data_IF_435063440269
#
_entry.id   IF_435063440269
#
_cell.length_a   1.000
_cell.length_b   1.000
_cell.length_c   1.000
_cell.angle_alpha   90.00
_cell.angle_beta   90.00
_cell.angle_gamma   90.00
#
_symmetry.space_group_name_H-M   'P 1'
#
loop_
_entity.id
_entity.type
_entity.pdbx_description
1 polymer ?
#
# COMPACT_ATOMS: atom_id res chain seq x y z
N UNK A 1 -28.79 25.78 10.84
CA UNK A 1 -28.39 24.64 10.11
C UNK A 1 -27.85 25.37 8.76
N UNK A 2 -26.18 25.79 8.59
CA UNK A 2 -25.42 26.45 7.38
C UNK A 2 -24.85 25.63 6.97
N UNK A 3 -25.39 24.96 5.79
CA UNK A 3 -23.95 23.92 4.78
C UNK A 3 -23.51 24.88 4.43
N UNK A 4 -22.60 24.71 4.07
CA UNK A 4 -21.15 25.15 3.34
C UNK A 4 -21.67 24.78 1.69
N UNK A 5 -21.86 25.76 1.36
CA UNK A 5 -21.82 26.04 -0.43
C UNK A 5 -20.09 26.29 -0.50
N UNK A 6 -19.15 25.28 -0.88
CA UNK A 6 -18.35 25.58 -1.30
C UNK A 6 -17.77 24.37 -2.76
N UNK A 7 -18.53 24.77 -3.56
CA UNK A 7 -18.51 23.95 -5.15
C UNK A 7 -18.15 24.93 -6.36
N UNK A 8 -17.52 25.89 -6.46
CA UNK A 8 -17.32 27.05 -7.04
C UNK A 8 -15.34 27.31 -7.11
N UNK A 9 -15.28 26.86 -8.39
CA UNK A 9 -13.80 27.62 -8.29
C UNK A 9 -13.62 26.30 -10.10
N UNK A 10 -13.99 25.89 -10.46
CA UNK A 10 -13.65 25.63 -11.86
C UNK A 10 -13.96 26.40 -12.69
N UNK A 11 -13.26 27.82 -12.69
CA UNK A 11 -12.94 28.79 -13.62
C UNK A 11 -12.07 28.27 -14.42
N UNK A 12 -12.25 28.27 -15.92
CA UNK A 12 -11.66 28.87 -17.03
C UNK A 12 -10.66 29.02 -17.20
N UNK A 13 -9.35 28.22 -17.24
CA UNK A 13 -8.25 28.86 -17.97
C UNK A 13 -8.16 28.51 -19.65
N UNK A 14 -8.50 29.34 -20.49
CA UNK A 14 -7.96 29.63 -21.90
C UNK A 14 -7.76 27.78 -22.89
N UNK A 15 -8.68 28.81 -22.95
CA UNK A 15 -8.73 28.32 -25.00
C UNK A 15 -7.80 29.44 -25.93
N UNK A 16 -6.77 29.03 -26.45
CA UNK A 16 -5.99 29.59 -27.04
C UNK A 16 -4.91 28.19 -27.98
N UNK A 17 -5.65 27.70 -28.78
CA UNK A 17 -4.76 26.57 -29.77
C UNK A 17 -4.40 27.57 -30.72
N UNK A 18 -2.96 28.00 -30.10
CA UNK A 18 -1.92 28.68 -31.18
C UNK A 18 -1.26 27.52 -32.29
N UNK A 19 -1.73 26.92 -33.00
CA UNK A 19 -0.75 26.01 -34.24
C UNK A 19 0.83 26.70 -34.07
N UNK A 20 1.73 26.70 -32.91
CA UNK A 20 2.66 26.71 -32.88
C UNK A 20 3.05 24.82 -33.50
N UNK A 21 4.32 24.84 -34.52
CA UNK A 21 4.69 23.40 -34.90
C UNK A 21 5.69 23.51 -33.52
N UNK A 22 5.14 23.31 -31.98
CA UNK A 22 6.08 22.67 -31.34
C UNK A 22 6.93 21.93 -31.66
N UNK A 23 8.91 22.18 -31.97
CA UNK A 23 9.30 21.27 -31.73
C UNK A 23 9.16 20.52 -30.40
N UNK A 24 8.57 19.38 -30.52
CA UNK A 24 8.02 18.19 -29.12
C UNK A 24 9.36 17.76 -28.69
N UNK A 25 10.34 18.49 -27.69
CA UNK A 25 11.56 18.03 -27.23
C UNK A 25 11.45 16.75 -27.12
N UNK A 26 11.54 15.55 -27.44
CA UNK A 26 11.69 14.13 -27.19
C UNK A 26 11.53 13.85 -25.84
N UNK A 27 12.33 14.70 -24.83
CA UNK A 27 12.72 14.57 -23.37
C UNK A 27 11.44 14.60 -22.97
N UNK A 28 11.04 16.24 -23.01
CA UNK A 28 9.57 16.80 -22.08
C UNK A 28 8.43 15.42 -22.81
N UNK A 29 8.00 14.92 -24.06
CA UNK A 29 7.06 13.83 -24.06
C UNK A 29 7.37 12.33 -22.99
N UNK A 30 8.45 12.31 -23.10
CA UNK A 30 8.98 11.12 -22.33
C UNK A 30 9.04 11.81 -20.94
N UNK A 31 9.13 12.73 -20.30
CA UNK A 31 8.68 13.01 -18.89
C UNK A 31 7.28 12.75 -18.80
N UNK A 32 6.69 13.84 -19.38
CA UNK A 32 4.94 13.15 -19.46
C UNK A 32 5.04 11.83 -19.37
N UNK A 33 5.18 11.18 -20.16
CA UNK A 33 4.51 9.64 -20.18
C UNK A 33 4.66 8.85 -19.52
N UNK A 34 6.30 9.38 -18.52
CA UNK A 34 6.80 8.39 -17.65
C UNK A 34 5.94 8.72 -16.50
N UNK A 35 5.72 10.37 -16.14
CA UNK A 35 4.65 10.89 -14.81
C UNK A 35 3.96 9.93 -14.82
N UNK A 36 2.97 9.96 -16.45
CA UNK A 36 1.24 9.57 -16.49
C UNK A 36 1.51 7.86 -16.29
N UNK A 37 2.48 6.95 -16.21
CA UNK A 37 2.23 5.56 -16.33
C UNK A 37 3.09 5.53 -14.98
N UNK A 38 3.15 6.64 -14.00
CA UNK A 38 4.09 6.35 -12.47
C UNK A 38 2.53 6.30 -12.16
N UNK A 39 1.84 7.43 -12.33
CA UNK A 39 0.51 7.64 -11.67
C UNK A 39 -0.54 6.86 -11.78
N UNK A 40 -0.38 6.13 -13.14
CA UNK A 40 -1.59 5.32 -13.29
C UNK A 40 -1.15 4.09 -12.39
N UNK A 41 -0.07 3.63 -11.87
CA UNK A 41 0.40 2.74 -10.94
C UNK A 41 0.53 2.93 -9.38
N UNK A 42 0.39 3.88 -9.35
CA UNK A 42 0.25 4.83 -8.24
C UNK A 42 -1.32 4.50 -7.48
N UNK A 43 -2.27 4.97 -8.78
CA UNK A 43 -3.53 4.55 -8.49
C UNK A 43 -3.93 2.98 -7.94
N UNK A 44 -3.43 2.11 -8.70
CA UNK A 44 -3.55 0.88 -8.99
C UNK A 44 -3.06 0.22 -7.38
N UNK A 45 -1.26 1.00 -7.06
CA UNK A 45 -0.97 0.18 -5.68
C UNK A 45 -1.95 1.04 -4.70
N UNK A 46 -2.48 2.08 -4.32
CA UNK A 46 -3.19 2.74 -3.78
C UNK A 46 -4.97 1.80 -3.22
N UNK A 47 -5.48 1.03 -4.58
CA UNK A 47 -6.79 0.52 -4.85
C UNK A 47 -6.37 -0.81 -4.04
N UNK A 48 -5.04 -1.01 -4.00
CA UNK A 48 -4.37 -2.51 -2.96
C UNK A 48 -4.69 -1.89 -1.19
N UNK A 49 -4.67 -0.80 -1.11
CA UNK A 49 -4.36 -0.86 0.54
C UNK A 49 -5.11 -0.77 1.56
N UNK A 50 -6.35 -0.97 1.11
CA UNK A 50 -7.75 -1.27 2.40
C UNK A 50 -7.57 -2.69 1.94
N UNK A 51 -7.40 -3.17 0.84
CA UNK A 51 -7.16 -4.90 1.28
C UNK A 51 -5.88 -5.51 1.81
N UNK A 52 -5.02 -4.71 2.14
CA UNK A 52 -3.87 -5.32 1.91
C UNK A 52 -3.60 -5.11 3.72
N UNK A 53 -4.24 -3.67 4.04
CA UNK A 53 -4.09 -3.34 5.65
C UNK A 53 -5.42 -4.46 6.37
N UNK A 54 -6.71 -4.50 5.64
CA UNK A 54 -7.47 -5.59 5.90
C UNK A 54 -6.71 -7.18 6.16
N UNK A 55 -6.15 -7.82 5.30
CA UNK A 55 -5.39 -8.85 5.35
C UNK A 55 -4.19 -8.84 6.48
N UNK A 56 -3.51 -7.98 7.07
CA UNK A 56 -2.73 -7.38 7.85
C UNK A 56 -3.10 -7.58 9.24
N UNK A 57 -4.16 -7.14 9.72
CA UNK A 57 -5.25 -6.99 10.80
C UNK A 57 -5.73 -8.29 10.66
N UNK A 58 -6.52 -9.30 10.08
CA UNK A 58 -7.11 -10.47 9.93
C UNK A 58 -5.74 -11.43 10.36
N UNK A 59 -5.48 -11.41 9.93
CA UNK A 59 -4.08 -12.56 9.86
C UNK A 59 -3.30 -12.02 11.41
N UNK A 60 -3.36 -10.67 11.69
CA UNK A 60 -2.53 -10.52 13.27
C UNK A 60 -3.52 -11.06 14.28
N UNK A 61 -4.90 -10.59 14.15
CA UNK A 61 -6.29 -11.34 14.65
C UNK A 61 -6.05 -12.56 15.41
N UNK A 62 -6.69 -13.66 14.03
CA UNK A 62 -5.90 -14.97 13.77
C UNK A 62 -4.59 -15.53 14.72
N UNK A 63 -3.64 -14.97 14.59
CA UNK A 63 -2.35 -15.40 15.11
C UNK A 63 -2.41 -15.11 16.66
N UNK A 64 -3.27 -14.20 17.34
CA UNK A 64 -3.53 -13.63 18.28
C UNK A 64 -4.36 -15.02 18.94
N UNK A 65 -5.23 -15.30 18.34
CA UNK A 65 -6.22 -16.02 18.76
C UNK A 65 -5.35 -17.64 18.88
N UNK A 66 -5.08 -18.01 17.88
CA UNK A 66 -3.93 -18.82 18.05
C UNK A 66 -2.87 -19.56 19.26
N UNK A 67 -2.47 -18.23 19.09
CA UNK A 67 -1.33 -18.35 20.35
C UNK A 67 -2.18 -18.32 21.43
N UNK A 68 -3.04 -17.71 21.96
CA UNK A 68 -4.08 -18.34 23.02
C UNK A 68 -4.62 -19.58 23.22
N UNK A 69 -4.97 -20.31 22.25
CA UNK A 69 -5.76 -21.60 22.13
C UNK A 69 -4.40 -21.98 22.30
N UNK A 70 -2.92 -21.92 22.33
CA UNK A 70 -2.31 -22.38 21.99
C UNK A 70 -1.27 -22.68 23.47
N UNK A 71 -1.74 -21.59 24.68
CA UNK A 71 -1.35 -21.14 25.70
C UNK A 71 -1.95 -21.90 26.41
N UNK A 72 -3.72 -22.40 26.39
CA UNK A 72 -4.63 -22.93 27.11
C UNK A 72 -4.28 -24.03 26.92
N UNK A 73 -3.93 -24.96 25.71
CA UNK A 73 -3.72 -26.08 25.69
C UNK A 73 -2.66 -26.89 26.44
N UNK A 74 -1.29 -25.78 26.28
CA UNK A 74 -0.15 -26.01 26.95
C UNK A 74 -0.56 -26.31 28.86
N UNK A 75 -1.05 -25.49 28.83
CA UNK A 75 -1.40 -25.24 30.56
C UNK A 75 -2.49 -25.85 30.35
N UNK A 76 -3.40 -26.80 30.20
CA UNK A 76 -4.21 -27.87 30.21
C UNK A 76 -3.76 -29.44 30.44
N UNK A 77 -2.39 -29.03 29.17
CA UNK A 77 -0.98 -30.26 29.22
C UNK A 77 -0.20 -30.42 30.50
N UNK A 78 -0.26 -29.39 31.13
CA UNK A 78 0.96 -28.95 32.22
C UNK A 78 0.26 -29.65 33.30
N UNK A 79 -1.41 -29.43 33.70
CA UNK A 79 -1.95 -29.99 34.97
C UNK A 79 -1.62 -31.67 34.79
N UNK A 80 -2.04 -32.41 33.92
CA UNK A 80 -1.69 -33.67 33.13
C UNK A 80 -1.02 -33.76 32.05
N UNK A 81 0.59 -33.97 32.69
CA UNK A 81 1.54 -34.47 31.69
C UNK A 81 1.47 -36.00 30.94
N UNK A 82 0.79 -36.65 31.60
CA UNK A 82 1.34 -37.82 31.02
C UNK A 82 0.01 -38.17 30.35
N UNK A 83 -1.19 -36.76 30.09
CA UNK A 83 -1.95 -37.15 29.18
C UNK A 83 -1.58 -37.28 27.72
N UNK A 84 -1.80 -38.72 26.95
CA UNK A 84 -1.28 -38.17 25.98
C UNK A 84 -2.65 -37.52 24.62
N UNK A 85 -3.31 -37.46 25.19
CA UNK A 85 -4.64 -36.70 24.19
C UNK A 85 -4.26 -35.29 24.32
N UNK A 86 -4.15 -34.57 25.19
CA UNK A 86 -3.91 -33.20 25.68
C UNK A 86 -2.62 -33.10 24.90
N UNK A 87 -1.64 -33.99 24.84
CA UNK A 87 -0.10 -34.07 24.71
C UNK A 87 -0.16 -33.06 23.01
N UNK A 88 -1.23 -34.07 22.17
CA UNK A 88 -1.44 -34.42 20.90
C UNK A 88 -1.91 -33.39 20.05
N UNK A 89 -3.03 -32.60 21.31
CA UNK A 89 -3.54 -31.19 20.80
C UNK A 89 -2.95 -30.47 21.13
N UNK A 90 -2.43 -30.23 22.14
CA UNK A 90 -1.26 -29.12 22.28
C UNK A 90 -0.04 -28.66 21.28
N UNK A 91 0.60 -29.69 20.81
CA UNK A 91 1.29 -30.33 19.81
C UNK A 91 0.64 -29.30 18.32
N UNK A 92 -0.86 -29.92 18.44
CA UNK A 92 -1.45 -29.09 16.97
C UNK A 92 -1.74 -28.26 17.18
N UNK A 93 -2.03 -27.21 18.34
CA UNK A 93 -2.09 -25.79 18.75
C UNK A 93 -0.78 -25.08 18.33
N UNK A 94 0.06 -25.76 18.89
CA UNK A 94 1.18 -24.92 18.44
C UNK A 94 1.80 -25.43 17.35
N UNK A 95 1.32 -25.87 16.62
CA UNK A 95 1.88 -25.82 14.82
C UNK A 95 0.92 -24.90 14.12
N UNK A 96 -0.49 -24.47 15.02
CA UNK A 96 -1.47 -23.86 14.05
C UNK A 96 -0.84 -22.07 14.69
N UNK A 97 -0.69 -21.91 15.67
CA UNK A 97 0.37 -20.73 16.42
C UNK A 97 1.08 -20.32 15.64
N UNK A 98 2.30 -21.53 15.63
CA UNK A 98 3.24 -21.18 14.67
C UNK A 98 3.21 -20.33 13.29
N UNK A 99 1.90 -20.98 12.15
CA UNK A 99 1.64 -21.16 10.84
C UNK A 99 1.17 -19.81 10.94
N UNK A 100 0.09 -19.28 11.97
CA UNK A 100 -0.74 -18.48 12.22
C UNK A 100 0.32 -16.99 12.62
N UNK A 101 1.26 -17.04 13.00
CA UNK A 101 2.45 -16.15 13.14
C UNK A 101 2.78 -15.68 12.13
N UNK A 102 3.60 -16.78 11.22
CA UNK A 102 4.17 -16.48 9.47
C UNK A 102 3.39 -16.53 8.95
N UNK A 103 2.08 -16.64 8.85
CA UNK A 103 1.46 -15.45 8.13
C UNK A 103 0.99 -14.27 8.47
N UNK A 104 0.78 -13.66 9.90
CA UNK A 104 0.83 -12.48 10.18
C UNK A 104 2.48 -11.57 10.14
N UNK A 105 3.11 -12.02 9.81
CA UNK A 105 4.13 -11.41 9.58
C UNK A 105 4.37 -10.94 7.81
N UNK A 106 4.15 -12.38 7.29
CA UNK A 106 3.84 -12.04 5.82
C UNK A 106 3.08 -10.95 5.53
N UNK A 107 1.95 -10.88 5.67
CA UNK A 107 0.74 -10.03 5.30
C UNK A 107 1.27 -8.27 5.99
N UNK A 108 2.19 -8.39 6.97
CA UNK A 108 2.93 -6.78 7.82
C UNK A 108 3.72 -6.58 6.47
N UNK A 109 4.90 -7.51 5.74
CA UNK A 109 5.74 -7.59 5.00
C UNK A 109 5.41 -6.86 3.82
N UNK A 110 4.51 -7.47 3.24
CA UNK A 110 3.78 -7.18 2.18
C UNK A 110 2.49 -5.57 2.45
N UNK A 111 2.18 -5.35 3.35
CA UNK A 111 1.70 -4.23 3.35
C UNK A 111 2.65 -2.99 3.48
N UNK A 112 3.68 -3.37 4.49
CA UNK A 112 5.42 -2.64 4.38
C UNK A 112 5.50 -2.17 3.44
N UNK A 113 6.02 -3.10 2.35
CA UNK A 113 6.39 -3.52 0.32
C UNK A 113 5.27 -2.27 -0.06
N UNK A 114 4.21 -2.57 -0.07
CA UNK A 114 2.95 -1.97 -0.39
C UNK A 114 3.20 -0.38 -0.15
N UNK A 115 3.35 0.16 0.83
CA UNK A 115 3.73 1.30 1.49
C UNK A 115 4.83 1.88 0.73
N UNK A 116 6.08 1.33 0.95
CA UNK A 116 7.49 1.56 0.31
C UNK A 116 7.42 1.86 -1.63
N UNK A 117 6.52 1.01 -2.34
CA UNK A 117 6.14 0.93 -3.66
C UNK A 117 5.25 2.46 -4.21
N UNK A 118 4.71 2.78 -3.23
CA UNK A 118 3.77 3.92 -3.21
C UNK A 118 4.49 5.14 -2.92
N UNK A 119 5.78 5.14 -2.13
CA UNK A 119 6.41 6.64 -1.44
C UNK A 119 7.54 6.82 -2.71
N UNK A 120 8.24 5.64 -3.22
CA UNK A 120 9.00 5.34 -4.59
C UNK A 120 8.11 5.59 -5.45
N UNK A 121 6.83 5.69 -5.91
CA UNK A 121 6.28 6.25 -6.94
C UNK A 121 6.40 7.86 -6.87
N UNK A 122 5.90 8.38 -5.64
CA UNK A 122 5.27 9.86 -5.20
C UNK A 122 6.64 9.81 -6.00
N UNK A 123 7.99 9.89 -5.23
CA UNK A 123 9.15 10.76 -5.04
C UNK A 123 9.63 10.40 -6.74
N UNK A 124 9.31 9.89 -7.50
CA UNK A 124 9.89 9.40 -9.00
C UNK A 124 8.80 10.28 -9.57
N UNK A 125 7.65 10.81 -9.44
CA UNK A 125 6.63 11.57 -9.69
C UNK A 125 7.00 13.12 -9.48
N UNK A 126 7.17 13.07 -8.49
CA UNK A 126 7.63 14.56 -8.16
C UNK A 126 9.15 14.89 -8.68
N UNK A 127 10.35 14.10 -8.92
CA UNK A 127 11.38 14.29 -9.40
C UNK A 127 11.19 14.73 -11.19
N UNK A 128 10.41 13.80 -11.37
CA UNK A 128 10.06 13.77 -13.17
C UNK A 128 9.23 15.16 -13.11
N UNK A 129 8.34 15.97 -12.18
CA UNK A 129 7.75 16.92 -12.46
C UNK A 129 8.52 18.01 -12.34
N UNK A 130 9.27 18.11 -11.36
CA UNK A 130 10.42 18.99 -11.12
C UNK A 130 11.37 19.22 -12.30
N UNK A 131 11.66 18.22 -13.15
CA UNK A 131 12.81 18.19 -14.51
C UNK A 131 11.61 18.61 -15.38
N UNK A 132 10.59 18.31 -15.39
CA UNK A 132 9.60 18.96 -16.57
C UNK A 132 9.41 20.31 -16.39
N UNK A 133 9.26 20.77 -15.20
CA UNK A 133 8.89 21.95 -14.88
C UNK A 133 10.65 22.74 -15.34
N UNK A 134 11.24 22.68 -15.21
CA UNK A 134 12.90 22.92 -15.67
C UNK A 134 12.82 23.24 -17.07
N UNK A 135 12.58 22.27 -18.14
CA UNK A 135 12.04 22.75 -19.12
C UNK A 135 11.09 23.71 -20.02
N UNK A 136 9.70 23.35 -19.47
CA UNK A 136 8.83 23.89 -19.53
C UNK A 136 9.37 25.83 -19.30
N UNK A 137 10.40 25.96 -18.15
CA UNK A 137 10.31 27.39 -17.55
C UNK A 137 11.75 27.79 -18.99
N UNK A 138 12.76 27.21 -19.33
CA UNK A 138 13.99 27.11 -20.22
C UNK A 138 13.26 27.57 -21.48
N UNK A 139 12.01 26.97 -21.75
CA UNK A 139 11.30 27.68 -23.38
C UNK A 139 10.69 28.65 -23.00
N UNK A 140 10.23 29.49 -22.01
CA UNK A 140 9.66 30.53 -22.10
C UNK A 140 10.89 32.00 -21.79
N UNK A 141 11.84 32.02 -21.31
CA UNK A 141 13.20 32.68 -21.65
C UNK A 141 14.14 32.29 -23.01
#
# INVERSE_FOLDING_TARGET
MQKVVLLTSIGLLFFCMSTFAQKVNTDSLSLVSKISSDQLKLGKLQNQLEQKTKNKQDASAQAQKSANENSDAADKLSDKPENKKLARKANTKAGNAKSDSRNARRESDRLDKLNNDIQDLKNRIADNQAKLNKYIQKREN
#
